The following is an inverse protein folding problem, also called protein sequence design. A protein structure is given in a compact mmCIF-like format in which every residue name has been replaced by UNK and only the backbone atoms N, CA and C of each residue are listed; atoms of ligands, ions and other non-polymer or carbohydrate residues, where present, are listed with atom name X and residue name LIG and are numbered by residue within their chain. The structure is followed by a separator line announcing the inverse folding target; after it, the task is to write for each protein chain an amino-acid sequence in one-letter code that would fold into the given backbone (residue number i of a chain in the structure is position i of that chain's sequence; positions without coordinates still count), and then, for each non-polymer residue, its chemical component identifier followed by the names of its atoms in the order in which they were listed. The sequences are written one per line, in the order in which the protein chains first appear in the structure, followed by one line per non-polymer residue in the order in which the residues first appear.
data_IF_392368282894
#
_entry.id   IF_392368282894
#
_cell.length_a   1.000
_cell.length_b   1.000
_cell.length_c   1.000
_cell.angle_alpha   90.00
_cell.angle_beta   90.00
_cell.angle_gamma   90.00
#
_symmetry.space_group_name_H-M   'P 1'
#
loop_
_entity.id
_entity.type
_entity.pdbx_description
1 polymer ?
#
# COMPACT_ATOMS: atom_id res chain seq x y z
N UNK A 1 11.69 14.41 -18.47
CA UNK A 1 12.14 13.23 -18.21
C UNK A 1 10.55 12.38 -18.59
N UNK A 2 11.09 11.05 -18.92
CA UNK A 2 10.34 10.22 -19.83
C UNK A 2 8.52 9.81 -19.03
N UNK A 3 7.45 9.45 -19.72
CA UNK A 3 6.53 8.87 -18.92
C UNK A 3 6.72 7.55 -17.98
N UNK A 4 7.24 6.88 -18.50
CA UNK A 4 7.73 5.45 -17.46
C UNK A 4 8.64 6.15 -16.06
N UNK A 5 9.40 7.25 -16.25
CA UNK A 5 9.98 7.18 -15.00
C UNK A 5 9.10 8.38 -14.27
N UNK A 6 8.48 9.17 -14.56
CA UNK A 6 7.63 9.47 -13.72
C UNK A 6 6.37 8.71 -13.16
N UNK A 7 5.80 7.86 -13.83
CA UNK A 7 4.65 6.92 -12.99
C UNK A 7 5.70 6.17 -12.07
N UNK A 8 7.13 5.63 -12.36
CA UNK A 8 7.95 4.89 -10.95
C UNK A 8 8.04 5.85 -10.41
N UNK A 9 8.43 6.87 -10.26
CA UNK A 9 8.83 8.30 -9.16
C UNK A 9 7.64 8.16 -8.55
N UNK A 10 6.34 8.30 -8.83
CA UNK A 10 5.07 8.53 -8.19
C UNK A 10 5.20 7.13 -7.03
N UNK A 11 5.36 6.05 -7.89
CA UNK A 11 4.80 4.65 -6.97
C UNK A 11 5.73 4.45 -5.82
N UNK A 12 7.05 4.71 -6.40
CA UNK A 12 8.28 4.47 -5.16
C UNK A 12 8.33 4.39 -4.27
N UNK A 13 7.83 5.48 -3.59
CA UNK A 13 7.82 5.89 -2.25
C UNK A 13 6.95 4.44 -1.39
N UNK A 14 5.96 3.88 -1.89
CA UNK A 14 4.79 3.18 -1.56
C UNK A 14 5.45 2.11 -1.66
N UNK A 15 6.35 1.62 -2.73
CA UNK A 15 6.78 0.55 -2.96
C UNK A 15 7.80 0.12 -2.02
N UNK A 16 8.77 1.02 -1.89
CA UNK A 16 9.39 1.10 -0.79
C UNK A 16 9.32 0.73 0.53
N UNK A 17 8.00 1.53 0.80
CA UNK A 17 7.45 1.34 2.22
C UNK A 17 6.62 0.01 2.50
N UNK A 18 6.39 -0.37 1.00
CA UNK A 18 5.78 -1.66 1.07
C UNK A 18 6.71 -2.97 1.86
N UNK A 19 7.88 -2.78 0.51
CA UNK A 19 9.15 -3.83 0.85
C UNK A 19 9.53 -3.37 2.31
N UNK A 20 9.78 -2.68 3.19
CA UNK A 20 10.25 -2.54 4.14
C UNK A 20 9.37 -2.69 5.14
N UNK A 21 8.02 -3.01 5.33
CA UNK A 21 6.73 -3.25 5.71
C UNK A 21 6.68 -4.95 5.86
N UNK A 22 7.01 -5.91 4.68
CA UNK A 22 6.99 -6.65 4.30
C UNK A 22 8.29 -7.62 5.48
N UNK A 23 9.49 -6.87 5.67
CA UNK A 23 10.60 -7.30 6.23
C UNK A 23 10.25 -6.80 7.93
N UNK A 24 9.81 -6.27 8.11
CA UNK A 24 9.35 -5.85 9.58
C UNK A 24 8.06 -6.83 9.84
N UNK A 25 7.27 -7.38 9.16
CA UNK A 25 6.46 -8.61 9.02
C UNK A 25 7.32 -9.33 9.90
N UNK A 26 8.33 -10.18 9.02
CA UNK A 26 9.14 -11.09 8.73
C UNK A 26 10.07 -11.53 10.19
N UNK A 27 10.64 -10.12 10.64
CA UNK A 27 11.08 -10.04 11.64
C UNK A 27 10.22 -9.92 12.70
N UNK A 28 9.21 -10.03 12.85
CA UNK A 28 8.15 -9.47 13.84
C UNK A 28 8.36 -8.16 14.96
N UNK A 29 9.04 -7.48 14.27
CA UNK A 29 9.26 -5.58 14.66
C UNK A 29 8.32 -5.10 14.99
N UNK A 30 7.97 -4.03 16.37
CA UNK A 30 6.78 -3.83 16.77
C UNK A 30 5.47 -4.52 16.90
N UNK A 31 5.82 -5.44 17.39
CA UNK A 31 5.16 -6.31 17.95
C UNK A 31 3.89 -6.18 19.00
N UNK A 32 4.11 -4.80 19.73
CA UNK A 32 2.87 -4.55 20.18
C UNK A 32 1.81 -3.76 19.56
N UNK A 33 2.18 -3.46 18.12
CA UNK A 33 1.12 -2.47 17.22
C UNK A 33 0.30 -3.35 16.96
N UNK A 34 0.59 -4.86 17.14
CA UNK A 34 -0.66 -6.24 16.62
C UNK A 34 -2.15 -5.89 16.95
N UNK A 35 -2.29 -5.10 17.50
CA UNK A 35 -3.53 -4.97 17.67
C UNK A 35 -4.83 -4.67 16.54
N UNK A 36 -5.32 -5.31 16.02
CA UNK A 36 -6.56 -5.13 15.10
C UNK A 36 -7.17 -3.90 15.39
N UNK A 37 -7.12 -3.07 14.43
CA UNK A 37 -7.51 -1.45 14.20
C UNK A 37 -9.15 -1.48 14.37
N UNK A 38 -10.34 -2.52 14.33
CA UNK A 38 -11.82 -2.61 14.59
C UNK A 38 -11.67 -2.85 16.35
N UNK A 39 -10.76 -2.66 17.14
CA UNK A 39 -10.50 -3.50 18.39
C UNK A 39 -11.84 -4.67 18.81
N UNK A 40 -11.62 -5.30 17.79
CA UNK A 40 -12.40 -6.67 18.14
C UNK A 40 -14.41 -6.11 17.97
N UNK A 41 -15.14 -4.62 17.41
CA UNK A 41 -15.90 -4.03 17.24
C UNK A 41 -16.79 -5.19 16.10
N UNK A 42 -17.87 -5.12 16.13
CA UNK A 42 -18.95 -6.01 15.37
C UNK A 42 -19.98 -5.17 14.84
N UNK A 43 -20.35 -5.77 13.25
CA UNK A 43 -21.24 -4.85 13.13
C UNK A 43 -22.13 -6.18 12.23
N UNK A 44 -23.22 -5.84 12.62
CA UNK A 44 -24.41 -7.01 12.55
C UNK A 44 -23.71 -8.23 13.06
N UNK A 45 -23.78 -8.67 14.44
CA UNK A 45 -22.79 -9.80 15.01
C UNK A 45 -21.59 -10.25 13.78
N UNK A 46 -20.95 -9.74 12.94
CA UNK A 46 -19.28 -9.85 12.41
C UNK A 46 -18.44 -9.13 12.56
N UNK A 47 -17.40 -9.29 12.86
CA UNK A 47 -16.21 -8.30 13.17
C UNK A 47 -15.96 -7.27 12.00
N UNK A 48 -15.69 -6.00 12.69
CA UNK A 48 -16.50 -5.20 11.36
C UNK A 48 -14.63 -5.39 9.93
N UNK A 49 -13.24 -5.59 11.01
CA UNK A 49 -12.42 -5.85 9.64
C UNK A 49 -11.92 -6.79 9.53
N UNK A 50 -11.48 -7.73 10.86
CA UNK A 50 -10.61 -8.45 11.33
C UNK A 50 -9.36 -8.77 12.04
N UNK A 51 -8.72 -9.38 12.28
CA UNK A 51 -7.60 -9.47 12.68
C UNK A 51 -6.50 -9.12 11.95
N UNK A 52 -6.35 -9.67 10.91
CA UNK A 52 -5.22 -9.13 9.93
C UNK A 52 -5.07 -7.25 10.40
N UNK A 53 -6.51 -6.36 9.89
CA UNK A 53 -5.94 -5.38 9.65
C UNK A 53 -5.47 -4.58 11.31
N UNK A 54 -4.05 -4.52 11.11
CA UNK A 54 -3.54 -4.03 12.67
C UNK A 54 -3.03 -2.50 12.37
N UNK A 55 -2.86 -2.01 13.83
CA UNK A 55 -2.13 -0.63 14.16
C UNK A 55 -0.85 -0.88 13.19
N UNK A 56 0.04 -1.73 13.37
CA UNK A 56 1.24 -2.01 12.36
C UNK A 56 1.07 -1.46 11.08
N UNK A 57 -0.05 -1.52 10.46
CA UNK A 57 -0.27 -1.43 9.07
C UNK A 57 0.19 -0.07 8.66
N UNK A 58 -1.07 1.00 9.87
CA UNK A 58 -1.24 2.03 9.92
C UNK A 58 -0.16 3.19 10.41
N UNK A 59 1.12 2.79 10.76
CA UNK A 59 1.61 3.34 11.64
C UNK A 59 3.08 3.05 10.61
N UNK A 60 3.60 1.74 10.20
CA UNK A 60 4.47 1.49 9.41
C UNK A 60 4.51 2.13 8.13
N UNK A 61 3.51 1.90 7.15
CA UNK A 61 3.32 1.94 5.99
C UNK A 61 3.08 3.76 5.72
N UNK A 62 2.60 4.92 6.62
CA UNK A 62 3.03 6.42 6.44
C UNK A 62 4.46 6.52 7.18
N UNK A 63 4.58 5.91 7.77
CA UNK A 63 6.55 6.16 8.17
C UNK A 63 7.30 5.72 7.60
N UNK A 64 7.20 4.75 6.83
CA UNK A 64 7.81 4.07 5.79
C UNK A 64 8.16 5.02 4.26
N UNK A 65 6.90 5.10 3.99
CA UNK A 65 6.54 6.42 2.98
C UNK A 65 7.17 7.55 3.15
N UNK A 66 7.17 8.42 4.74
CA UNK A 66 7.97 9.43 4.73
C UNK A 66 9.04 9.29 4.60
N UNK A 67 9.98 8.49 4.86
CA UNK A 67 10.94 8.17 4.95
C UNK A 67 11.52 7.74 3.63
N UNK A 68 11.06 6.89 2.66
CA UNK A 68 11.55 7.25 1.76
C UNK A 68 11.48 8.09 0.62
N UNK A 69 10.72 8.69 0.94
CA UNK A 69 10.85 10.17 0.39
C UNK A 69 11.08 11.27 0.22
N UNK A 70 11.65 11.30 1.87
CA UNK A 70 13.02 12.09 2.23
C UNK A 70 14.56 11.27 1.33
N UNK A 71 14.57 10.07 1.91
CA UNK A 71 15.95 9.49 1.37
C UNK A 71 16.04 9.18 -0.34
N UNK A 72 14.73 9.24 -1.22
CA UNK A 72 15.25 9.32 -2.40
C UNK A 72 15.02 10.95 -3.00
N UNK A 73 14.57 12.07 -2.18
CA UNK A 73 15.00 13.54 -2.72
C UNK A 73 16.78 13.75 -2.03
N UNK A 74 16.95 13.01 -1.02
CA UNK A 74 18.43 13.17 -1.01
C UNK A 74 19.24 12.73 -1.79
N UNK A 75 18.72 11.55 -2.63
CA UNK A 75 19.90 10.51 -3.31
C UNK A 75 19.36 11.56 -4.83
N UNK A 76 18.55 11.84 -5.64
CA UNK A 76 17.94 12.68 -6.22
C UNK A 76 18.95 14.06 -6.52
N UNK A 77 19.00 14.50 -4.87
CA UNK A 77 20.09 15.71 -5.30
C UNK A 77 21.80 15.02 -5.06
N UNK A 78 21.89 14.39 -4.42
CA UNK A 78 23.24 13.37 -4.42
C UNK A 78 23.64 13.39 -5.96
N UNK A 79 22.74 12.77 -6.88
CA UNK A 79 23.02 12.37 -8.25
C UNK A 79 23.04 13.39 -9.16
N UNK A 80 22.76 14.84 -8.84
CA UNK A 80 21.97 15.81 -9.49
C UNK A 80 21.14 15.83 -10.08
N UNK A 81 20.37 14.86 -10.18
CA UNK A 81 18.65 14.30 -11.00
C UNK A 81 17.77 15.52 -10.83
N UNK A 82 17.71 16.19 -11.34
CA UNK A 82 16.67 17.06 -12.05
C UNK A 82 15.36 17.29 -11.11
N UNK A 83 15.38 16.73 -9.44
CA UNK A 83 14.11 16.82 -8.82
C UNK A 83 12.77 18.19 -9.04
N UNK A 84 13.38 19.30 -9.93
CA UNK A 84 12.09 20.06 -10.18
C UNK A 84 11.46 19.92 -11.56
N UNK A 85 12.26 18.38 -12.36
CA UNK A 85 11.34 17.83 -13.20
C UNK A 85 10.03 16.72 -12.63
N UNK A 86 10.39 16.41 -11.43
CA UNK A 86 9.46 15.10 -11.23
C UNK A 86 8.63 15.40 -10.82
N UNK A 87 7.43 15.22 -11.44
CA UNK A 87 5.79 15.27 -10.49
C UNK A 87 5.36 15.11 -9.28
N UNK A 88 6.14 14.37 -8.88
CA UNK A 88 5.94 14.07 -7.47
C UNK A 88 6.84 14.75 -6.16
N UNK A 89 6.69 15.51 -5.50
CA UNK A 89 7.14 16.53 -4.62
C UNK A 89 8.18 15.04 -3.50
N UNK A 90 9.19 15.53 -3.92
CA UNK A 90 10.48 14.70 -3.17
C UNK A 90 11.63 15.79 -1.93
N UNK A 91 10.79 16.78 -1.97
CA UNK A 91 11.21 18.30 -0.92
C UNK A 91 11.31 17.83 0.30
N UNK A 92 12.50 18.31 1.39
CA UNK A 92 12.27 18.69 2.79
C UNK A 92 10.50 18.91 3.70
N UNK A 93 10.32 20.01 2.64
CA UNK A 93 9.36 20.97 3.18
C UNK A 93 7.99 20.44 2.73
N UNK A 94 7.51 19.90 1.34
CA UNK A 94 6.80 18.71 1.06
C UNK A 94 6.60 17.54 1.69
N UNK A 95 7.46 16.96 2.10
CA UNK A 95 7.70 15.52 3.11
C UNK A 95 6.41 14.86 3.40
N UNK A 96 5.69 15.99 4.37
CA UNK A 96 4.38 15.57 5.16
C UNK A 96 3.59 15.02 4.31
N UNK A 97 3.36 15.43 3.17
CA UNK A 97 2.18 14.67 2.34
C UNK A 97 2.10 13.20 1.59
N UNK A 98 3.38 12.84 2.73
CA UNK A 98 4.09 11.30 2.14
C UNK A 98 3.39 10.61 3.25
N UNK A 99 3.28 10.86 4.82
CA UNK A 99 2.71 10.66 5.63
C UNK A 99 0.97 9.91 5.33
N UNK A 100 0.15 11.49 4.82
CA UNK A 100 -1.03 11.27 3.82
C UNK A 100 -0.91 10.08 2.56
N UNK A 101 -0.27 9.92 2.03
CA UNK A 101 0.36 9.51 1.08
C UNK A 101 0.53 7.43 1.19
N UNK A 102 0.98 7.12 2.14
CA UNK A 102 1.43 6.07 2.52
C UNK A 102 -0.19 5.36 3.33
N UNK A 103 -0.11 6.80 4.26
CA UNK A 103 -1.31 6.28 5.04
C UNK A 103 -2.97 5.58 4.07
N UNK A 104 -2.79 5.97 3.03
CA UNK A 104 -4.08 6.04 2.27
C UNK A 104 -3.84 4.46 1.32
N UNK A 105 -2.87 3.56 1.57
CA UNK A 105 -2.44 2.14 1.43
C UNK A 105 -3.36 1.25 2.47
N UNK A 106 -3.10 1.09 3.34
CA UNK A 106 -3.96 0.81 4.64
C UNK A 106 -4.93 1.00 4.91
N UNK A 107 -5.82 2.21 4.38
CA UNK A 107 -6.99 2.94 4.22
C UNK A 107 -7.88 2.59 3.40
N UNK A 108 -7.44 2.11 2.01
CA UNK A 108 -7.88 1.30 0.82
C UNK A 108 -8.03 0.00 0.76
N UNK A 109 -7.34 -0.68 2.12
CA UNK A 109 -7.62 -2.35 2.59
C UNK A 109 -9.05 -2.22 3.68
N UNK A 110 -9.35 -1.20 4.11
CA UNK A 110 -10.49 -1.36 4.93
C UNK A 110 -11.82 -1.68 4.42
N UNK A 111 -12.82 -1.33 3.21
CA UNK A 111 -13.86 -1.11 2.92
C UNK A 111 -13.69 -2.67 2.48
N UNK A 112 -12.61 -3.39 1.17
CA UNK A 112 -12.30 -5.03 0.95
C UNK A 112 -12.69 -5.90 2.07
N UNK A 113 -12.04 -5.57 3.42
CA UNK A 113 -11.83 -6.18 4.59
C UNK A 113 -13.16 -6.44 5.19
N UNK A 114 -13.83 -4.87 5.24
CA UNK A 114 -15.22 -5.01 6.04
C UNK A 114 -16.45 -5.73 5.19
N UNK A 115 -16.55 -5.70 3.49
CA UNK A 115 -17.36 -6.36 2.85
C UNK A 115 -17.04 -8.14 3.57
N UNK A 116 -15.60 -8.28 3.03
CA UNK A 116 -15.36 -9.57 2.94
C UNK A 116 -15.53 -10.12 4.53
N UNK A 117 -15.70 -9.41 5.94
CA UNK A 117 -16.44 -9.79 6.85
C UNK A 117 -17.96 -10.26 6.82
N UNK A 118 -19.06 -9.45 6.29
CA UNK A 118 -19.91 -9.02 6.07
C UNK A 118 -20.15 -10.62 5.49
N UNK A 119 -19.97 -11.24 4.70
CA UNK A 119 -19.98 -12.14 3.86
C UNK A 119 -19.17 -13.38 4.37
N UNK A 120 -18.98 -13.60 5.52
CA UNK A 120 -18.78 -14.63 6.74
C UNK A 120 -17.19 -15.31 5.89
N UNK A 121 -16.54 -14.28 5.36
CA UNK A 121 -15.05 -14.68 4.62
C UNK A 121 -14.23 -14.41 6.10
N UNK A 122 -13.39 -15.63 6.78
CA UNK A 122 -12.53 -15.17 7.47
C UNK A 122 -11.56 -14.35 7.42
N UNK A 123 -10.35 -13.78 8.33
CA UNK A 123 -9.49 -13.16 7.65
C UNK A 123 -8.68 -14.18 7.44
N UNK A 124 -7.45 -14.05 5.99
CA UNK A 124 -6.50 -14.42 5.52
C UNK A 124 -7.34 -16.08 4.61
N UNK A 125 -8.91 -16.24 4.81
CA UNK A 125 -9.51 -17.11 4.30
C UNK A 125 -9.84 -16.50 2.49
N UNK A 126 -9.91 -17.42 1.74
CA UNK A 126 -10.41 -17.02 0.37
C UNK A 126 -11.86 -16.72 0.29
N UNK A 127 -12.41 -16.25 -0.57
CA UNK A 127 -14.10 -16.52 -0.76
C UNK A 127 -14.21 -17.48 -1.40
N UNK A 128 -15.13 -17.73 -0.86
CA UNK A 128 -16.35 -19.03 -1.25
C UNK A 128 -17.16 -18.67 -2.77
N UNK A 129 -16.55 -19.62 -3.74
CA UNK A 129 -17.27 -19.59 -5.14
C UNK A 129 -16.58 -18.80 -5.87
N UNK A 130 -15.89 -19.57 -7.23
CA UNK A 130 -14.95 -19.16 -8.36
C UNK A 130 -15.19 -17.90 -8.54
N UNK A 131 -16.55 -17.00 -8.63
CA UNK A 131 -16.57 -15.76 -8.96
C UNK A 131 -16.21 -14.86 -7.87
N UNK A 132 -16.83 -14.93 -6.32
CA UNK A 132 -16.31 -14.24 -5.72
C UNK A 132 -14.62 -14.73 -5.47
N UNK A 133 -14.18 -15.52 -5.45
CA UNK A 133 -12.35 -15.29 -5.66
C UNK A 133 -12.03 -15.16 -6.15
N UNK A 134 -12.11 -14.73 -7.79
CA UNK A 134 -11.40 -13.78 -8.61
C UNK A 134 -11.52 -12.53 -8.50
N UNK A 135 -13.13 -12.41 -7.80
CA UNK A 135 -13.68 -10.54 -7.30
C UNK A 135 -12.52 -10.65 -6.57
N UNK A 136 -12.42 -11.15 -5.21
CA UNK A 136 -11.58 -10.44 -4.28
C UNK A 136 -10.16 -10.70 -4.21
N UNK A 137 -9.61 -11.35 -5.33
CA UNK A 137 -8.72 -11.76 -5.73
C UNK A 137 -7.75 -10.61 -6.24
N UNK A 138 -8.61 -9.61 -7.00
CA UNK A 138 -8.49 -8.66 -8.17
C UNK A 138 -8.90 -7.71 -6.93
N UNK A 139 -9.66 -7.19 -6.26
CA UNK A 139 -9.90 -6.26 -5.29
C UNK A 139 -8.35 -6.29 -4.37
N UNK A 140 -8.07 -7.62 -3.28
CA UNK A 140 -6.54 -7.53 -2.70
C UNK A 140 -5.88 -7.16 -3.25
N UNK A 141 -5.57 -7.07 -4.59
CA UNK A 141 -4.23 -6.05 -5.43
C UNK A 141 -4.32 -4.60 -5.77
N UNK A 142 -5.73 -4.21 -5.76
CA UNK A 142 -6.14 -3.12 -6.71
C UNK A 142 -6.55 -2.55 -5.47
N UNK A 143 -7.39 -2.18 -4.35
CA UNK A 143 -7.78 -1.85 -3.26
C UNK A 143 -6.83 -0.80 -2.94
N UNK A 144 -6.25 -0.42 -2.56
CA UNK A 144 -4.77 -0.15 -1.85
C UNK A 144 -4.36 0.54 -3.07
N UNK A 145 -4.00 0.40 -4.28
CA UNK A 145 -3.39 1.27 -5.27
C UNK A 145 -4.69 2.36 -5.93
N UNK A 146 -5.89 2.12 -5.73
CA UNK A 146 -6.85 2.74 -6.38
C UNK A 146 -6.62 4.04 -5.01
N UNK A 147 -6.76 3.58 -3.81
CA UNK A 147 -6.38 4.56 -2.52
C UNK A 147 -5.34 5.45 -2.86
N UNK A 148 -4.24 4.81 -3.07
CA UNK A 148 -3.38 5.68 -3.49
C UNK A 148 -3.27 6.86 -4.39
N UNK A 149 -3.64 6.24 -5.38
CA UNK A 149 -3.80 7.00 -6.55
C UNK A 149 -4.74 8.32 -6.60
N UNK A 150 -5.80 8.16 -5.67
CA UNK A 150 -6.83 9.29 -5.05
C UNK A 150 -6.34 10.41 -3.65
N UNK A 151 -4.99 9.53 -3.23
CA UNK A 151 -4.05 10.36 -2.39
C UNK A 151 -3.37 11.07 -3.31
N UNK A 152 -2.87 10.41 -4.16
CA UNK A 152 -1.72 11.26 -5.12
C UNK A 152 -2.78 12.57 -5.99
N UNK A 153 -3.62 12.56 -6.39
CA UNK A 153 -4.28 13.31 -7.34
C UNK A 153 -4.89 14.47 -5.76
N UNK A 154 -5.28 13.87 -5.42
CA UNK A 154 -5.41 14.89 -4.18
C UNK A 154 -4.43 16.15 -3.44
N UNK A 155 -3.13 15.04 -2.87
CA UNK A 155 -2.25 15.90 -2.44
C UNK A 155 -1.21 16.73 -3.45
N UNK A 156 -0.98 16.18 -4.52
CA UNK A 156 0.49 16.37 -5.48
C UNK A 156 -0.31 17.06 -6.86
N UNK A 157 -1.57 16.88 -7.49
CA UNK A 157 -2.74 17.31 -8.31
C UNK A 157 -1.93 16.49 -9.98
N UNK A 158 -1.47 15.68 -9.36
CA UNK A 158 -1.03 15.12 -10.69
C UNK A 158 -1.99 14.54 -11.47
N UNK A 159 -2.20 14.38 -13.10
CA UNK A 159 -2.80 14.12 -13.62
C UNK A 159 -3.09 12.36 -13.35
N UNK A 160 -4.60 12.23 -13.84
CA UNK A 160 -5.06 10.83 -14.45
C UNK A 160 -4.24 9.70 -14.59
N UNK A 161 -3.88 10.28 -16.09
CA UNK A 161 -2.59 9.49 -16.92
C UNK A 161 -1.48 8.81 -16.25
N UNK A 162 -0.76 10.10 -15.59
CA UNK A 162 0.35 9.30 -14.40
C UNK A 162 0.23 8.00 -13.50
N UNK A 163 -1.21 8.80 -12.79
CA UNK A 163 -1.53 7.91 -12.09
C UNK A 163 -2.05 6.15 -12.23
N UNK A 164 -2.80 6.66 -13.47
CA UNK A 164 -2.64 5.01 -13.96
C UNK A 164 -1.83 4.42 -13.87
N UNK A 165 -0.54 5.33 -15.23
CA UNK A 165 0.13 4.84 -14.81
C UNK A 165 1.25 3.87 -13.93
N UNK A 166 1.26 4.55 -12.63
CA UNK A 166 1.79 4.32 -11.44
C UNK A 166 1.16 3.34 -10.76
N UNK A 167 -0.37 3.05 -11.10
CA UNK A 167 -1.12 1.95 -10.38
C UNK A 167 -0.80 0.68 -11.14
N UNK A 168 -0.61 0.93 -12.48
CA UNK A 168 -0.60 -0.47 -13.08
C UNK A 168 1.08 -1.13 -12.90
N UNK A 169 1.79 -0.06 -12.57
CA UNK A 169 3.48 -0.43 -12.18
C UNK A 169 3.65 -0.85 -10.82
N UNK A 170 2.39 -0.63 -9.82
CA UNK A 170 2.40 -0.96 -8.78
C UNK A 170 1.39 -2.56 -9.11
N UNK A 171 0.91 -2.40 -9.57
CA UNK A 171 -0.25 -3.71 -9.45
C UNK A 171 1.01 -4.73 -10.25
N UNK A 172 2.04 -4.64 -11.36
CA UNK A 172 2.97 -5.21 -11.65
C UNK A 172 4.06 -5.45 -10.64
N UNK A 173 4.60 -4.41 -9.47
CA UNK A 173 5.20 -5.04 -8.02
C UNK A 173 4.55 -5.42 -7.19
N UNK A 174 3.34 -5.61 -7.22
CA UNK A 174 2.16 -6.85 -6.30
C UNK A 174 2.65 -8.16 -6.52
N UNK A 175 2.63 -8.19 -8.15
CA UNK A 175 2.94 -9.69 -8.67
C UNK A 175 3.96 -10.34 -8.13
N UNK A 176 4.96 -9.10 -8.27
CA UNK A 176 6.07 -9.66 -8.22
C UNK A 176 6.32 -10.14 -6.52
N UNK A 177 6.22 -9.15 -5.78
CA UNK A 177 6.69 -9.85 -4.26
C UNK A 177 5.16 -10.46 -3.96
N UNK A 178 4.10 -11.21 -4.37
CA UNK A 178 3.44 -12.14 -4.17
C UNK A 178 4.51 -13.18 -4.27
N UNK A 179 5.01 -13.32 -5.87
CA UNK A 179 5.60 -14.24 -5.91
C UNK A 179 7.09 -14.58 -5.34
N UNK A 180 8.00 -13.67 -4.68
CA UNK A 180 8.30 -13.02 -3.97
C UNK A 180 8.26 -13.93 -2.16
N UNK A 181 7.18 -13.69 -2.29
CA UNK A 181 6.87 -14.21 -0.76
C UNK A 181 6.44 -15.76 -0.78
N UNK A 182 5.92 -16.13 -2.14
CA UNK A 182 5.38 -17.85 -2.04
C UNK A 182 6.67 -18.30 -2.03
N UNK A 183 7.84 -17.84 -2.82
CA UNK A 183 9.11 -18.35 -3.21
C UNK A 183 10.11 -18.34 -1.50
N UNK A 184 9.41 -17.39 -0.52
CA UNK A 184 10.11 -17.82 0.41
C UNK A 184 9.65 -18.36 1.93
N UNK A 185 8.07 -18.95 1.24
CA UNK A 185 6.93 -19.59 2.12
C UNK A 185 6.67 -18.68 3.27
N UNK A 186 6.66 -17.28 3.36
CA UNK A 186 5.67 -16.54 3.73
C UNK A 186 3.72 -16.05 3.27
N UNK A 187 4.02 -16.41 2.10
CA UNK A 187 2.62 -16.66 1.80
C UNK A 187 2.67 -18.21 1.04
N UNK A 188 1.51 -18.77 1.77
CA UNK A 188 1.13 -20.48 1.24
C UNK A 188 0.96 -20.46 -0.19
N UNK A 189 1.09 -21.01 -1.15
CA UNK A 189 0.39 -21.81 -2.20
C UNK A 189 -1.13 -22.16 -1.71
N UNK A 190 -1.72 -21.30 -2.49
CA UNK A 190 -2.96 -21.82 -2.33
C UNK A 190 -3.71 -22.39 -3.78
#
# INVERSE_FOLDING_TARGET
MDYILQCLLIASPVLLAGIAFIIFLKKDYFSWLKTPVDFGMKFRGKRLLGENKTLRGFVIMPLATWIAVIMIGYLMKFFNFESGKALFDYSLSGSYKALAYGMAYPLGELPNSFIKRQLNINPGERAHGDLARVFFNFLDKTDSLLMCGIAVFLLYGISANYILGAIILGLLFHYLTDFLMLKQGLKKEV
#
